data_IF_302766537427
#
_entry.id   IF_302766537427
#
_cell.length_a   1.000
_cell.length_b   1.000
_cell.length_c   1.000
_cell.angle_alpha   90.00
_cell.angle_beta   90.00
_cell.angle_gamma   90.00
#
_symmetry.space_group_name_H-M   'P 1'
#
loop_
_entity.id
_entity.type
_entity.pdbx_description
1 polymer ?
#
# COMPACT_ATOMS: atom_id res chain seq x y z
N UNK A 1 19.95 -3.81 -30.11
CA UNK A 1 18.73 -3.95 -28.89
C UNK A 1 17.91 -2.86 -29.22
N UNK A 2 17.26 -2.59 -29.45
CA UNK A 2 15.70 -1.15 -30.07
C UNK A 2 15.27 -1.33 -27.78
N UNK A 3 14.86 -0.33 -27.61
CA UNK A 3 13.69 0.27 -26.54
C UNK A 3 12.68 0.24 -26.53
N UNK A 4 11.84 -0.34 -25.98
CA UNK A 4 10.27 -0.52 -25.64
C UNK A 4 9.87 0.14 -24.68
N UNK A 5 9.18 1.61 -24.30
CA UNK A 5 8.98 2.03 -23.43
C UNK A 5 7.61 1.51 -23.08
N UNK A 6 7.44 1.10 -21.56
CA UNK A 6 6.27 0.75 -21.11
C UNK A 6 5.76 1.99 -20.01
N UNK A 7 4.39 2.53 -20.38
CA UNK A 7 3.95 3.15 -19.16
C UNK A 7 2.62 3.20 -19.15
N UNK A 8 1.79 3.79 -17.93
CA UNK A 8 0.79 4.30 -18.04
C UNK A 8 0.02 5.42 -18.39
N UNK A 9 -1.44 5.58 -18.40
CA UNK A 9 -2.22 7.20 -18.46
C UNK A 9 -1.84 8.03 -17.36
N UNK A 10 -1.29 7.60 -16.13
CA UNK A 10 -0.89 8.73 -15.17
C UNK A 10 0.55 9.08 -14.99
N UNK A 11 1.13 8.60 -16.24
CA UNK A 11 2.30 8.85 -16.25
C UNK A 11 2.92 10.73 -16.78
N UNK A 12 1.78 10.88 -17.59
CA UNK A 12 1.57 12.17 -17.71
C UNK A 12 0.98 13.21 -16.75
N UNK A 13 0.20 12.50 -15.79
CA UNK A 13 -0.72 13.09 -15.05
C UNK A 13 -0.34 13.66 -13.77
N UNK A 14 0.82 12.67 -13.62
CA UNK A 14 1.79 12.20 -12.13
C UNK A 14 3.10 13.15 -11.54
N UNK A 15 3.86 13.01 -11.24
CA UNK A 15 5.14 12.85 -11.13
C UNK A 15 5.62 12.45 -12.61
N UNK A 16 6.84 13.42 -12.70
CA UNK A 16 7.76 13.01 -14.01
C UNK A 16 8.70 11.50 -13.81
N UNK A 17 8.32 11.16 -12.39
CA UNK A 17 9.24 9.63 -12.23
C UNK A 17 8.05 8.96 -12.19
N UNK A 18 6.95 8.86 -12.64
CA UNK A 18 5.57 7.95 -12.41
C UNK A 18 5.78 6.10 -12.61
N UNK A 19 5.66 5.58 -12.42
CA UNK A 19 5.76 3.81 -12.47
C UNK A 19 5.77 3.68 -14.30
N UNK A 20 6.89 3.54 -14.65
CA UNK A 20 7.17 2.63 -16.38
C UNK A 20 8.62 1.64 -16.43
N UNK A 21 8.43 1.04 -17.34
CA UNK A 21 9.26 0.12 -17.79
C UNK A 21 10.07 0.56 -19.14
N UNK A 22 11.11 -0.08 -19.13
CA UNK A 22 12.05 0.17 -20.20
C UNK A 22 12.75 -1.53 -20.63
N UNK A 23 12.40 -1.97 -21.89
CA UNK A 23 12.56 -3.57 -22.22
C UNK A 23 13.52 -3.16 -23.25
N UNK A 24 15.07 -3.65 -23.19
CA UNK A 24 15.66 -3.40 -24.54
C UNK A 24 15.84 -5.04 -25.09
N UNK A 25 14.97 -4.83 -26.41
CA UNK A 25 15.11 -6.09 -27.31
C UNK A 25 16.08 -7.15 -27.39
N UNK A 26 16.37 -7.84 -28.18
CA UNK A 26 17.22 -8.77 -28.50
C UNK A 26 16.72 -8.83 -29.80
N UNK A 27 17.54 -9.95 -30.61
CA UNK A 27 16.99 -10.74 -31.93
C UNK A 27 15.94 -11.83 -31.61
N UNK A 28 14.95 -11.50 -32.78
CA UNK A 28 14.12 -13.05 -32.67
C UNK A 28 13.10 -12.67 -31.67
N UNK A 29 12.21 -14.08 -31.58
CA UNK A 29 10.68 -13.89 -30.98
C UNK A 29 11.01 -13.96 -29.39
N UNK A 30 10.55 -12.89 -28.68
CA UNK A 30 10.90 -12.90 -26.86
C UNK A 30 9.90 -12.26 -25.97
N UNK A 31 9.73 -12.77 -25.11
CA UNK A 31 8.81 -12.31 -24.07
C UNK A 31 9.17 -11.90 -22.80
N UNK A 32 8.85 -10.37 -22.37
CA UNK A 32 9.31 -9.73 -21.69
C UNK A 32 7.86 -9.43 -20.44
N UNK A 33 7.96 -9.92 -19.06
CA UNK A 33 7.18 -9.71 -18.09
C UNK A 33 7.43 -8.57 -17.40
N UNK A 34 7.11 -7.69 -17.11
CA UNK A 34 7.22 -6.22 -16.18
C UNK A 34 7.57 -7.38 -14.41
N UNK A 35 8.62 -6.74 -13.70
CA UNK A 35 8.80 -7.20 -12.25
C UNK A 35 8.14 -6.39 -11.55
N UNK A 36 7.71 -4.65 -11.43
CA UNK A 36 7.52 -3.88 -11.14
C UNK A 36 6.14 -3.92 -11.90
N UNK A 37 4.69 -3.73 -10.34
CA UNK A 37 4.09 -3.53 -10.67
C UNK A 37 3.37 -1.65 -11.19
N UNK A 38 2.28 -2.05 -11.96
CA UNK A 38 1.68 -0.59 -13.16
C UNK A 38 0.15 -0.02 -12.32
N UNK A 39 -0.53 1.16 -12.23
CA UNK A 39 -1.24 1.43 -11.77
C UNK A 39 -1.73 2.51 -12.66
N UNK A 40 -3.00 2.21 -13.66
CA UNK A 40 -3.54 3.30 -14.47
C UNK A 40 -4.99 2.63 -14.85
N UNK A 41 -5.39 3.10 -15.95
CA UNK A 41 -6.41 2.97 -16.60
C UNK A 41 -6.04 2.26 -18.07
N UNK A 42 -5.07 2.67 -18.66
CA UNK A 42 -4.62 2.40 -20.11
C UNK A 42 -3.12 1.96 -19.98
N UNK A 43 -2.25 0.95 -20.90
CA UNK A 43 -0.64 1.17 -20.86
C UNK A 43 -0.43 1.38 -22.18
N UNK A 44 0.62 2.03 -22.41
CA UNK A 44 1.22 2.59 -23.50
C UNK A 44 1.88 2.15 -23.86
N UNK A 45 2.50 1.26 -24.81
CA UNK A 45 3.53 0.67 -25.57
C UNK A 45 4.10 1.33 -26.67
N UNK A 46 5.25 2.05 -26.67
CA UNK A 46 6.01 3.06 -27.50
C UNK A 46 7.16 2.05 -28.08
N UNK A 47 6.61 1.39 -29.18
CA UNK A 47 7.71 0.60 -30.11
C UNK A 47 8.39 1.72 -31.32
N UNK A 48 10.03 1.21 -31.31
CA UNK A 48 10.54 1.48 -31.98
C UNK A 48 10.08 0.82 -33.52
N UNK A 49 10.95 1.58 -34.46
CA UNK A 49 10.52 0.69 -35.84
C UNK A 49 11.16 -0.45 -36.19
N UNK A 50 10.75 -1.66 -36.66
CA UNK A 50 10.96 -3.24 -37.05
C UNK A 50 10.50 -3.78 -35.49
N UNK A 51 9.66 -3.22 -34.44
CA UNK A 51 9.41 -4.40 -33.86
C UNK A 51 8.17 -4.21 -33.96
N UNK A 52 7.70 -5.75 -33.63
CA UNK A 52 6.06 -6.52 -33.75
C UNK A 52 5.36 -7.05 -32.21
N UNK A 53 4.69 -6.60 -31.93
CA UNK A 53 4.12 -7.16 -30.74
C UNK A 53 3.34 -8.41 -31.13
N UNK A 54 3.22 -9.81 -30.80
CA UNK A 54 2.67 -10.58 -31.00
C UNK A 54 1.49 -10.56 -30.27
N UNK A 55 1.61 -10.69 -28.70
CA UNK A 55 0.22 -10.58 -27.83
C UNK A 55 0.91 -9.70 -26.59
N UNK A 56 0.07 -9.49 -25.87
CA UNK A 56 -0.30 -8.56 -24.89
C UNK A 56 -0.69 -9.56 -23.39
N UNK A 57 -0.28 -9.40 -22.69
CA UNK A 57 -1.05 -9.80 -21.30
C UNK A 57 -1.28 -8.61 -19.90
N UNK A 58 -1.98 -9.16 -19.08
CA UNK A 58 -2.34 -8.28 -17.98
C UNK A 58 -2.53 -9.44 -17.03
N UNK A 59 -1.53 -9.53 -16.01
CA UNK A 59 -1.87 -10.12 -14.75
C UNK A 59 -1.89 -9.18 -13.79
N UNK A 60 -2.92 -9.68 -13.01
CA UNK A 60 -3.82 -8.59 -11.62
C UNK A 60 -2.79 -9.48 -10.73
N UNK A 61 -2.46 -8.59 -9.66
CA UNK A 61 -1.60 -8.93 -8.36
C UNK A 61 -1.91 -8.47 -7.41
N UNK A 62 -1.65 -8.46 -6.14
CA UNK A 62 -2.51 -7.83 -4.94
C UNK A 62 -1.94 -8.74 -3.53
N UNK A 63 -2.09 -8.26 -2.45
CA UNK A 63 -2.47 -9.04 -1.53
C UNK A 63 -2.97 -9.97 -0.94
N UNK A 64 -2.62 -11.42 -0.53
CA UNK A 64 -3.33 -12.82 -0.15
C UNK A 64 -4.67 -12.40 0.15
N UNK A 65 -6.12 -11.86 -0.15
CA UNK A 65 -6.71 -11.78 0.80
C UNK A 65 -8.13 -12.21 0.17
N UNK A 66 -9.48 -12.08 0.50
CA UNK A 66 -10.37 -12.08 0.16
C UNK A 66 -11.44 -10.88 0.12
N UNK A 67 -12.45 -10.92 -0.48
CA UNK A 67 -13.32 -9.75 -0.05
C UNK A 67 -14.34 -10.68 0.37
N UNK A 68 -14.80 -10.82 1.89
CA UNK A 68 -15.78 -10.92 2.86
C UNK A 68 -17.03 -10.03 3.14
N UNK A 69 -16.67 -9.07 3.16
CA UNK A 69 -17.68 -7.55 3.51
C UNK A 69 -18.63 -7.82 2.56
N UNK A 70 -19.27 -7.48 3.13
CA UNK A 70 -20.61 -6.70 2.13
C UNK A 70 -21.51 -5.70 2.91
N UNK A 71 -22.06 -4.97 1.57
CA UNK A 71 -22.77 -4.08 1.92
C UNK A 71 -23.80 -3.85 0.99
N UNK A 72 -25.24 -3.72 1.01
CA UNK A 72 -26.28 -3.29 0.35
C UNK A 72 -27.32 -2.23 1.06
N UNK A 73 -27.59 -1.42 0.44
CA UNK A 73 -29.11 -0.39 0.67
C UNK A 73 -29.75 0.09 -0.47
N UNK A 74 -31.30 0.84 -0.03
CA UNK A 74 -31.74 0.71 -1.04
C UNK A 74 -31.55 2.08 -2.39
N UNK A 75 -30.13 2.94 -1.70
CA UNK A 75 -29.27 4.00 -2.82
C UNK A 75 -28.27 3.02 -3.24
N UNK A 76 -28.52 3.01 -4.76
CA UNK A 76 -27.42 2.77 -5.98
C UNK A 76 -26.16 3.56 -5.52
N UNK A 77 -26.16 4.61 -5.30
CA UNK A 77 -24.56 5.75 -4.95
C UNK A 77 -23.89 4.65 -4.00
N UNK A 78 -24.63 4.72 -2.73
CA UNK A 78 -24.24 4.04 -1.84
C UNK A 78 -23.31 2.28 -1.74
N UNK A 79 -24.12 1.58 -2.49
CA UNK A 79 -23.87 0.17 -2.69
C UNK A 79 -21.99 0.56 -4.22
N UNK A 80 -22.73 1.29 -4.60
CA UNK A 80 -21.75 1.79 -5.84
C UNK A 80 -20.25 1.92 -4.93
N UNK A 81 -20.43 2.99 -3.87
CA UNK A 81 -19.26 3.73 -3.50
C UNK A 81 -18.47 2.38 -2.19
N UNK A 82 -19.50 1.83 -1.95
CA UNK A 82 -18.77 0.50 -1.10
C UNK A 82 -17.66 -0.63 -2.00
N UNK A 83 -18.27 -0.58 -2.77
CA UNK A 83 -17.58 -1.78 -3.80
C UNK A 83 -16.19 -0.58 -3.92
N UNK A 84 -16.32 0.39 -4.69
CA UNK A 84 -15.01 1.18 -5.03
C UNK A 84 -14.21 1.36 -3.68
N UNK A 85 -14.67 1.59 -2.68
CA UNK A 85 -13.44 1.99 -1.75
C UNK A 85 -13.26 0.35 -1.05
N UNK A 86 -13.89 -0.56 -0.80
CA UNK A 86 -13.18 -1.77 -1.06
C UNK A 86 -12.28 -2.27 -2.10
N UNK A 87 -12.57 -2.06 -2.90
CA UNK A 87 -11.48 -2.06 -4.53
C UNK A 87 -10.19 -0.95 -4.54
N UNK A 88 -10.79 -0.02 -3.78
CA UNK A 88 -9.48 1.07 -3.76
C UNK A 88 -8.50 0.53 -2.27
N UNK A 89 -8.79 0.10 -1.16
CA UNK A 89 -8.44 -0.82 -0.53
C UNK A 89 -7.44 -1.87 -0.52
N UNK A 90 -7.72 -2.62 -1.65
CA UNK A 90 -7.07 -3.90 -2.23
C UNK A 90 -5.84 -3.32 -2.99
N UNK A 91 -6.06 -2.26 -3.83
CA UNK A 91 -5.28 -1.81 -5.10
C UNK A 91 -3.81 -1.11 -3.88
N UNK A 92 -4.79 -0.19 -2.53
CA UNK A 92 -2.97 -0.30 -1.97
C UNK A 92 -2.41 -1.40 -1.24
N UNK A 93 -2.89 -2.51 -1.13
CA UNK A 93 -2.39 -3.53 0.10
C UNK A 93 -1.08 -4.15 -1.11
N UNK A 94 -0.24 -4.42 -0.36
CA UNK A 94 0.90 -5.39 -1.17
C UNK A 94 1.71 -6.04 -0.17
N UNK A 95 2.93 -5.67 0.14
CA UNK A 95 3.71 -5.73 1.10
C UNK A 95 3.79 -4.76 2.37
N UNK A 96 3.21 -3.85 2.11
CA UNK A 96 2.56 -2.88 2.75
C UNK A 96 1.07 -2.14 2.68
N UNK A 97 0.62 -1.76 3.46
CA UNK A 97 -0.66 -0.77 3.32
C UNK A 97 0.25 0.52 2.60
N UNK A 98 -0.14 1.41 1.54
CA UNK A 98 0.36 2.15 0.67
C UNK A 98 -0.70 3.59 0.93
N UNK A 99 -0.51 4.46 0.98
CA UNK A 99 -1.13 6.17 1.21
C UNK A 99 -1.83 6.38 -0.08
N UNK A 100 -1.15 5.42 -1.48
CA UNK A 100 -1.45 5.82 -2.69
C UNK A 100 -0.78 4.83 -3.56
N UNK A 101 -1.57 3.87 -4.76
CA UNK A 101 -0.94 2.79 -5.60
C UNK A 101 0.11 3.82 -6.52
N UNK A 102 0.19 4.52 -6.45
CA UNK A 102 0.69 6.02 -7.55
C UNK A 102 2.53 6.22 -7.16
N UNK A 103 1.94 7.47 -6.62
CA UNK A 103 3.07 8.47 -6.48
C UNK A 103 4.14 8.31 -5.27
N UNK A 104 3.80 8.15 -4.28
CA UNK A 104 4.62 7.81 -3.22
C UNK A 104 4.69 5.93 -2.56
N UNK A 105 3.65 5.39 -2.65
CA UNK A 105 3.86 4.04 -2.95
C UNK A 105 4.12 3.61 -1.27
N UNK A 106 3.68 4.64 -0.17
CA UNK A 106 4.39 4.43 1.19
C UNK A 106 3.69 4.24 2.24
N UNK A 107 3.86 3.29 3.26
CA UNK A 107 3.22 3.19 4.50
C UNK A 107 3.20 4.08 5.11
N UNK A 108 2.24 5.46 4.85
CA UNK A 108 1.96 6.53 5.70
C UNK A 108 0.84 5.90 6.72
N UNK A 109 1.74 6.40 8.09
CA UNK A 109 0.54 5.80 9.27
C UNK A 109 -0.78 6.69 9.53
N UNK A 110 -0.22 7.84 8.70
CA UNK A 110 -1.90 8.16 8.93
C UNK A 110 -3.26 7.83 7.96
N UNK A 111 -2.64 7.28 6.84
CA UNK A 111 -3.18 6.75 5.80
C UNK A 111 -3.51 4.57 6.35
N UNK A 112 -2.42 4.25 6.98
CA UNK A 112 -2.53 3.13 7.57
C UNK A 112 -3.76 2.94 8.53
N UNK A 113 -3.93 4.05 9.42
CA UNK A 113 -4.97 3.40 10.59
C UNK A 113 -6.19 3.69 9.81
N UNK A 114 -6.66 4.08 8.48
CA UNK A 114 -7.93 3.91 8.24
C UNK A 114 -8.05 2.40 7.50
N UNK A 115 -6.77 2.59 6.67
CA UNK A 115 -7.11 1.00 5.63
C UNK A 115 -7.09 -0.10 6.45
N UNK A 116 -6.09 -0.44 7.61
CA UNK A 116 -6.20 -1.71 8.68
C UNK A 116 -7.85 -1.75 9.10
N UNK A 117 -8.47 -0.31 10.00
CA UNK A 117 -9.94 -0.01 10.35
C UNK A 117 -10.60 -0.51 9.25
N UNK A 118 -10.68 -0.53 8.22
CA UNK A 118 -11.61 -0.59 6.99
C UNK A 118 -11.40 -2.12 6.22
N UNK A 119 -9.91 -3.03 6.78
CA UNK A 119 -9.95 -3.95 6.33
C UNK A 119 -10.98 -5.41 7.18
N UNK A 120 -11.18 -4.79 8.67
CA UNK A 120 -11.73 -5.20 9.32
C UNK A 120 -13.50 -5.50 9.02
N UNK A 121 -13.76 -4.54 8.24
CA UNK A 121 -14.91 -4.77 7.24
C UNK A 121 -15.38 -5.10 5.99
N UNK A 122 -14.13 -5.08 5.26
CA UNK A 122 -14.27 -5.55 3.82
C UNK A 122 -13.57 -6.75 3.44
N UNK A 123 -12.73 -7.06 4.26
CA UNK A 123 -11.87 -8.24 3.53
C UNK A 123 -11.75 -9.57 4.80
N UNK A 124 -11.30 -10.67 4.88
CA UNK A 124 -10.85 -11.60 5.28
C UNK A 124 -9.85 -11.40 6.14
N UNK A 125 -9.56 -12.33 7.61
CA UNK A 125 -8.97 -12.20 8.56
C UNK A 125 -7.19 -12.32 7.95
N UNK A 126 -6.65 -12.77 6.79
CA UNK A 126 -5.94 -12.57 6.22
C UNK A 126 -5.02 -11.16 6.15
N UNK A 127 -6.38 -10.06 5.38
CA UNK A 127 -5.14 -8.90 5.84
C UNK A 127 -4.62 -8.42 6.54
N UNK A 128 -5.41 -8.73 8.21
CA UNK A 128 -4.61 -8.13 9.42
C UNK A 128 -3.37 -8.82 9.82
N UNK A 129 -2.60 -9.54 9.09
CA UNK A 129 -1.28 -9.71 9.20
C UNK A 129 -0.65 -8.96 8.44
N UNK A 130 -0.80 -8.02 7.10
CA UNK A 130 -0.79 -6.80 6.65
C UNK A 130 -0.64 -5.97 7.72
N UNK A 131 -1.56 -5.50 8.27
CA UNK A 131 -1.39 -4.68 9.71
C UNK A 131 -0.70 -4.51 10.50
N UNK A 132 -0.38 -6.35 11.03
CA UNK A 132 0.19 -6.32 12.17
C UNK A 132 1.94 -5.84 12.15
N UNK A 133 2.05 -6.58 10.43
CA UNK A 133 3.32 -6.41 9.81
C UNK A 133 3.72 -4.89 9.81
N UNK A 134 2.90 -3.83 9.28
CA UNK A 134 2.93 -2.43 9.39
C UNK A 134 3.28 -2.15 10.79
N UNK A 135 2.62 -2.67 11.92
CA UNK A 135 2.75 -2.08 13.46
C UNK A 135 3.98 -2.33 13.79
N UNK A 136 4.42 -3.58 13.51
CA UNK A 136 5.90 -3.93 13.41
C UNK A 136 7.30 -2.90 13.50
N UNK A 137 7.04 -2.64 11.89
CA UNK A 137 7.77 -1.80 11.08
C UNK A 137 7.65 -0.87 11.78
N UNK A 138 6.35 0.09 12.27
CA UNK A 138 6.33 1.23 12.86
C UNK A 138 7.34 1.23 13.98
N UNK A 139 6.93 0.32 14.74
CA UNK A 139 8.03 0.14 15.98
C UNK A 139 9.05 -0.42 16.02
N UNK A 140 9.71 -1.25 14.63
CA UNK A 140 11.27 -1.39 14.31
C UNK A 140 12.12 -0.27 14.07
N UNK A 141 11.20 0.71 13.45
CA UNK A 141 11.76 1.74 13.12
C UNK A 141 11.85 2.97 13.94
N UNK A 142 11.77 2.80 15.37
CA UNK A 142 11.68 3.99 16.38
C UNK A 142 13.01 4.58 16.41
N UNK A 143 13.48 5.08 16.37
CA UNK A 143 14.88 6.02 16.28
C UNK A 143 15.18 5.57 18.11
N UNK A 144 16.30 5.96 18.28
CA UNK A 144 17.21 5.69 19.59
C UNK A 144 17.02 6.76 20.68
N UNK A 145 16.35 8.12 20.14
CA UNK A 145 15.54 8.64 20.82
C UNK A 145 14.14 8.59 20.93
N UNK A 146 13.62 7.74 20.71
CA UNK A 146 12.05 7.13 21.02
C UNK A 146 11.09 8.17 19.88
N UNK A 147 11.86 8.33 19.21
CA UNK A 147 10.51 9.16 17.78
C UNK A 147 10.57 8.37 16.95
N UNK A 148 9.59 8.59 16.03
CA UNK A 148 8.66 7.67 15.39
C UNK A 148 8.54 8.79 14.11
N UNK A 149 8.86 8.02 12.97
CA UNK A 149 8.85 8.61 11.45
C UNK A 149 7.06 8.21 11.16
N UNK A 150 6.64 8.72 10.53
CA UNK A 150 4.95 9.00 9.98
C UNK A 150 4.78 7.78 9.10
N UNK A 151 6.01 7.92 7.94
CA UNK A 151 6.11 6.70 7.09
C UNK A 151 7.34 5.46 7.48
N UNK A 152 7.06 4.81 7.56
CA UNK A 152 7.74 3.31 7.84
C UNK A 152 7.74 2.46 7.01
N UNK A 153 8.75 1.48 6.05
CA UNK A 153 10.34 2.34 6.23
C UNK A 153 9.97 3.83 5.76
N UNK A 154 11.16 4.60 6.66
CA UNK A 154 11.10 6.18 6.60
C UNK A 154 11.69 6.48 4.77
N UNK A 155 12.83 5.55 4.65
CA UNK A 155 13.70 6.19 3.25
C UNK A 155 14.16 7.42 3.54
N UNK A 156 13.79 8.15 2.74
CA UNK A 156 14.21 9.73 2.60
C UNK A 156 12.83 10.16 3.23
N UNK A 157 11.76 9.90 3.52
CA UNK A 157 10.85 10.92 3.79
C UNK A 157 10.33 10.68 5.27
N UNK A 158 11.35 11.57 5.64
CA UNK A 158 11.91 11.27 7.55
C UNK A 158 10.89 12.61 7.70
N UNK A 159 10.04 12.11 7.91
CA UNK A 159 8.58 13.05 8.69
C UNK A 159 8.05 12.55 9.74
N UNK A 160 8.35 13.02 11.23
CA UNK A 160 7.62 12.53 12.29
C UNK A 160 6.26 12.60 12.53
N UNK A 161 5.64 13.95 11.75
CA UNK A 161 4.06 14.39 12.61
C UNK A 161 3.58 13.98 13.81
N UNK A 162 4.20 14.31 14.63
CA UNK A 162 3.53 13.81 16.09
C UNK A 162 2.77 13.66 16.57
N UNK A 163 1.87 14.63 16.14
CA UNK A 163 0.17 14.07 16.46
C UNK A 163 -0.69 13.14 15.68
N UNK A 164 -0.14 12.67 14.63
CA UNK A 164 -0.55 11.74 13.46
C UNK A 164 -0.30 10.73 14.28
N UNK A 165 1.45 10.27 14.72
CA UNK A 165 1.90 9.40 15.50
C UNK A 165 1.56 9.09 16.66
N UNK A 166 1.13 9.73 17.47
CA UNK A 166 0.19 9.88 18.74
C UNK A 166 -1.02 9.73 18.52
N UNK A 167 -1.91 9.88 17.68
CA UNK A 167 -3.23 9.13 17.45
C UNK A 167 -2.68 7.20 16.98
N UNK A 168 -2.27 7.20 16.12
CA UNK A 168 -1.68 6.04 15.04
C UNK A 168 -1.01 4.74 16.68
N UNK A 169 -0.10 5.35 17.47
CA UNK A 169 0.49 4.26 18.40
C UNK A 169 -0.45 4.21 19.53
N UNK A 170 -1.17 5.14 19.82
CA UNK A 170 -2.38 5.14 21.16
C UNK A 170 -3.87 4.91 20.60
N UNK A 171 -4.40 5.31 20.46
CA UNK A 171 -5.96 5.32 20.69
C UNK A 171 -6.56 4.90 19.07
N UNK A 172 -5.87 4.85 18.13
CA UNK A 172 -6.47 4.83 16.88
C UNK A 172 -6.05 3.69 16.06
N UNK A 173 -4.96 3.58 15.84
CA UNK A 173 -4.22 2.62 14.72
C UNK A 173 -4.16 1.41 15.50
N UNK A 174 -3.03 1.21 16.58
CA UNK A 174 -2.82 0.18 17.09
C UNK A 174 -4.15 -0.33 18.34
N UNK A 175 -4.74 0.05 18.81
CA UNK A 175 -6.31 0.13 19.82
C UNK A 175 -7.16 -0.89 18.54
N UNK A 176 -7.15 -0.02 17.50
CA UNK A 176 -7.86 -0.43 16.43
C UNK A 176 -8.01 -2.38 15.73
N UNK A 177 -6.20 -2.53 16.15
CA UNK A 177 -6.52 -3.67 15.44
C UNK A 177 -6.68 -4.45 16.98
N UNK A 178 -6.11 -4.27 18.21
CA UNK A 178 -6.27 -5.16 19.36
C UNK A 178 -7.69 -5.13 19.56
N UNK A 179 -8.40 -3.91 19.40
CA UNK A 179 -10.38 -4.11 19.60
C UNK A 179 -11.26 -4.76 18.99
N UNK A 180 -10.57 -5.08 17.46
CA UNK A 180 -11.28 -5.98 16.35
C UNK A 180 -11.01 -6.85 16.33
N UNK A 181 -9.24 -7.56 16.45
CA UNK A 181 -8.83 -8.41 16.63
C UNK A 181 -9.32 -9.25 17.69
N UNK A 182 -8.91 -9.03 18.98
CA UNK A 182 -9.14 -9.72 20.30
C UNK A 182 -7.56 -9.78 20.99
N UNK A 183 -6.39 -9.85 19.84
CA UNK A 183 -5.21 -10.36 20.09
C UNK A 183 -4.42 -9.51 20.74
N UNK A 184 -4.18 -9.34 22.36
CA UNK A 184 -3.10 -8.67 23.04
C UNK A 184 -1.55 -9.24 22.51
N UNK A 185 -1.17 -10.19 22.11
CA UNK A 185 0.11 -10.79 21.57
C UNK A 185 1.13 -10.06 21.34
N UNK A 186 0.37 -9.06 20.03
CA UNK A 186 1.35 -8.11 19.35
C UNK A 186 1.81 -6.87 20.15
N UNK A 187 0.61 -6.37 21.05
CA UNK A 187 0.79 -5.61 21.93
C UNK A 187 2.05 -5.73 22.98
N UNK A 188 1.89 -6.75 23.15
CA UNK A 188 3.13 -7.00 24.15
C UNK A 188 4.49 -7.34 23.65
N UNK A 189 4.28 -7.75 22.57
CA UNK A 189 6.00 -8.07 21.72
C UNK A 189 6.45 -6.27 21.78
N UNK A 190 4.99 -5.31 21.70
CA UNK A 190 6.49 -3.98 21.37
C UNK A 190 6.04 -2.96 22.32
N UNK A 191 5.18 -3.71 23.77
CA UNK A 191 4.89 -2.57 24.56
C UNK A 191 5.92 -1.63 25.12
N UNK A 192 7.03 -2.36 25.72
CA UNK A 192 8.25 -1.32 26.09
C UNK A 192 8.38 0.01 24.95
N UNK A 193 8.83 0.18 23.91
CA UNK A 193 8.35 0.80 22.51
C UNK A 193 7.44 1.90 22.67
N UNK A 194 6.33 1.09 22.64
CA UNK A 194 5.27 2.12 22.43
C UNK A 194 4.71 2.82 24.06
N UNK A 195 5.24 2.57 25.37
CA UNK A 195 5.71 2.76 26.54
C UNK A 195 6.26 4.05 26.29
N UNK A 196 7.59 4.04 25.71
CA UNK A 196 8.91 4.86 25.97
C UNK A 196 8.03 5.76 24.97
N UNK A 197 7.15 5.70 23.64
CA UNK A 197 7.04 6.84 22.35
C UNK A 197 5.86 7.71 23.46
N UNK A 198 4.94 6.80 24.03
CA UNK A 198 3.45 7.86 24.63
C UNK A 198 4.23 8.41 26.07
N UNK A 199 5.22 8.07 26.87
CA UNK A 199 5.36 8.65 28.25
C UNK A 199 6.68 9.39 28.03
N UNK A 200 7.57 8.93 27.25
CA UNK A 200 9.32 9.30 27.43
C UNK A 200 9.13 10.87 26.32
N UNK A 201 8.72 10.19 25.25
CA UNK A 201 8.82 11.28 23.79
C UNK A 201 7.84 12.44 23.76
N UNK A 202 6.67 12.07 24.34
CA UNK A 202 5.07 12.92 24.81
C UNK A 202 5.56 13.50 26.10
#
# INVERSE_FOLDING_TARGET
>A
GKVIHIRTDNYEGGSQYNVRAEYVTRDGVQEYESLGWMNGHEMQYILPEGVKVLDVKFRETGYDTEFTGSFSCNDPFMNELWKRSARTLYITMRDSYMDCPDRERAQWWGDEVNELGEAFYALSPSSHKLALKGIYELMNWQREDGVIFAPAPAGNWRKELPLQMLASVGWYGFYTQYYYSGDSSFVAGIYDRMHHYLHEVW
#
